data_IF_855643309949
#
_entry.id   IF_855643309949
#
_cell.length_a   1.000
_cell.length_b   1.000
_cell.length_c   1.000
_cell.angle_alpha   90.00
_cell.angle_beta   90.00
_cell.angle_gamma   90.00
#
_symmetry.space_group_name_H-M   'P 1'
#
loop_
_entity.id
_entity.type
_entity.pdbx_description
1 polymer ?
#
# COMPACT_ATOMS: atom_id res chain seq x y z
N UNK A 1 -14.14 -18.03 -24.06
CA UNK A 1 -12.46 -18.09 -25.38
C UNK A 1 -12.48 -19.81 -25.38
N UNK A 2 -13.38 -20.23 -25.26
CA UNK A 2 -12.50 -21.92 -25.61
C UNK A 2 -12.48 -22.99 -26.98
N UNK A 3 -12.59 -22.15 -27.69
CA UNK A 3 -12.43 -22.70 -28.94
C UNK A 3 -10.73 -22.31 -29.38
N UNK A 4 -10.04 -21.34 -29.41
CA UNK A 4 -8.95 -21.56 -29.08
C UNK A 4 -7.95 -22.25 -29.17
N UNK A 5 -7.10 -22.15 -31.07
CA UNK A 5 -6.23 -23.44 -30.76
C UNK A 5 -4.99 -23.36 -29.90
N UNK A 6 -4.43 -22.95 -29.30
CA UNK A 6 -3.78 -23.04 -27.79
C UNK A 6 -4.05 -24.06 -27.00
N UNK A 7 -5.81 -23.44 -26.32
CA UNK A 7 -6.08 -24.07 -25.69
C UNK A 7 -6.49 -25.76 -26.00
N UNK A 8 -7.10 -26.19 -27.28
CA UNK A 8 -7.41 -27.42 -27.52
C UNK A 8 -5.84 -27.95 -27.44
N UNK A 9 -4.60 -27.28 -27.81
CA UNK A 9 -3.80 -28.03 -27.96
C UNK A 9 -3.14 -28.79 -26.38
N UNK A 10 -3.24 -27.12 -25.43
CA UNK A 10 -3.31 -27.87 -24.13
C UNK A 10 -3.89 -28.91 -23.51
N UNK A 11 -5.17 -29.23 -23.68
CA UNK A 11 -6.11 -29.76 -23.01
C UNK A 11 -5.43 -31.50 -23.73
N UNK A 12 -5.18 -31.21 -24.83
CA UNK A 12 -4.87 -32.50 -25.67
C UNK A 12 -3.42 -32.90 -25.52
N UNK A 13 -2.63 -32.22 -24.31
CA UNK A 13 -1.62 -32.44 -23.79
C UNK A 13 -1.90 -33.17 -22.05
N UNK A 14 -2.98 -33.34 -21.87
CA UNK A 14 -3.54 -33.54 -20.34
C UNK A 14 -3.40 -31.79 -19.32
N UNK A 15 -3.63 -30.98 -20.19
CA UNK A 15 -3.68 -29.82 -19.11
C UNK A 15 -5.44 -29.49 -19.17
N UNK A 16 -5.91 -29.11 -17.79
CA UNK A 16 -6.93 -29.04 -17.85
C UNK A 16 -7.59 -27.54 -17.17
N UNK A 17 -8.90 -26.73 -17.71
CA UNK A 17 -8.51 -25.48 -17.75
C UNK A 17 -8.95 -25.28 -15.94
N UNK A 18 -7.90 -24.31 -15.66
CA UNK A 18 -7.92 -24.09 -13.80
C UNK A 18 -6.85 -24.12 -13.25
N UNK A 19 -6.36 -24.98 -13.64
CA UNK A 19 -5.38 -25.72 -12.80
C UNK A 19 -3.92 -25.19 -13.56
N UNK A 20 -2.18 -25.07 -13.11
CA UNK A 20 -1.42 -24.96 -12.98
C UNK A 20 -0.59 -25.64 -14.27
N UNK A 21 0.57 -25.13 -14.59
CA UNK A 21 1.34 -26.08 -15.64
C UNK A 21 2.06 -26.51 -14.60
N UNK A 22 2.87 -27.89 -15.27
CA UNK A 22 3.96 -29.01 -14.62
C UNK A 22 3.98 -30.03 -13.79
N UNK A 23 4.57 -30.47 -13.50
CA UNK A 23 4.05 -32.16 -12.99
C UNK A 23 3.34 -32.26 -12.27
N UNK A 24 3.34 -30.97 -10.64
CA UNK A 24 2.17 -31.26 -9.91
C UNK A 24 1.11 -29.50 -10.34
N UNK A 25 0.99 -29.72 -11.42
CA UNK A 25 0.02 -28.75 -11.60
C UNK A 25 -0.02 -27.54 -10.80
N UNK A 26 0.81 -27.02 -10.19
CA UNK A 26 1.32 -25.75 -9.23
C UNK A 26 1.92 -24.57 -10.24
N UNK A 27 1.96 -24.56 -11.12
CA UNK A 27 2.19 -23.20 -12.11
C UNK A 27 1.64 -22.28 -11.63
N UNK A 28 1.74 -20.94 -11.94
CA UNK A 28 1.43 -19.78 -12.48
C UNK A 28 -0.02 -20.32 -13.47
N UNK A 29 -1.59 -19.88 -12.44
CA UNK A 29 -2.61 -19.62 -13.44
C UNK A 29 -2.90 -18.30 -13.93
N UNK A 30 -1.89 -17.68 -13.72
CA UNK A 30 -2.12 -15.78 -14.31
C UNK A 30 -0.81 -15.60 -14.84
N UNK A 31 -1.00 -14.58 -15.89
CA UNK A 31 0.18 -14.11 -17.06
C UNK A 31 0.76 -13.03 -16.12
N UNK A 32 2.12 -12.78 -15.76
CA UNK A 32 2.70 -12.24 -15.30
C UNK A 32 2.71 -10.53 -16.22
N UNK A 33 2.20 -9.52 -15.46
CA UNK A 33 2.10 -8.42 -16.16
C UNK A 33 3.29 -7.53 -15.75
N UNK A 34 3.72 -6.61 -16.61
CA UNK A 34 5.39 -6.08 -16.62
C UNK A 34 4.16 -4.56 -16.29
N UNK A 35 4.91 -3.81 -14.93
CA UNK A 35 4.85 -2.71 -14.59
C UNK A 35 5.86 -1.67 -15.57
N UNK A 36 5.14 -0.51 -16.07
CA UNK A 36 5.70 0.00 -16.76
C UNK A 36 6.00 1.72 -16.24
N UNK A 37 6.74 1.80 -16.01
CA UNK A 37 7.93 2.88 -15.25
C UNK A 37 8.19 4.30 -16.33
N UNK A 38 5.96 5.42 -16.49
CA UNK A 38 6.77 6.18 -16.84
C UNK A 38 7.06 7.68 -16.06
N UNK A 39 7.83 7.67 -15.48
CA UNK A 39 8.33 8.45 -14.59
C UNK A 39 9.95 8.81 -14.60
N UNK A 40 10.85 9.70 -14.47
CA UNK A 40 12.00 10.25 -14.01
C UNK A 40 12.47 9.34 -13.00
N UNK A 41 11.52 9.07 -12.21
CA UNK A 41 12.66 8.86 -10.34
C UNK A 41 13.53 7.33 -10.72
N UNK A 42 14.42 7.58 -10.09
CA UNK A 42 15.15 6.23 -9.74
C UNK A 42 14.67 5.29 -9.74
N UNK A 43 14.92 3.93 -10.01
CA UNK A 43 14.72 2.61 -9.22
C UNK A 43 15.03 2.51 -7.28
N UNK A 44 13.58 2.36 -6.93
CA UNK A 44 13.68 2.46 -5.43
C UNK A 44 13.48 3.72 -4.96
N UNK A 45 12.88 4.97 -5.64
CA UNK A 45 12.27 6.44 -5.58
C UNK A 45 10.96 5.58 -4.88
N UNK A 46 10.76 5.58 -3.43
CA UNK A 46 9.29 5.44 -3.14
C UNK A 46 8.27 6.66 -3.36
N UNK A 47 7.21 6.33 -2.78
CA UNK A 47 5.68 7.19 -3.33
C UNK A 47 6.32 8.60 -2.53
N UNK A 48 6.29 9.74 -3.19
CA UNK A 48 7.13 10.09 -2.62
C UNK A 48 6.15 11.55 -1.97
N UNK A 49 6.75 10.65 -0.58
CA UNK A 49 5.67 10.87 0.43
C UNK A 49 5.66 12.18 1.21
N UNK A 50 3.95 12.32 0.11
CA UNK A 50 3.81 14.68 0.51
C UNK A 50 3.66 14.68 2.17
N UNK A 51 3.30 13.00 2.55
CA UNK A 51 3.12 13.52 4.27
C UNK A 51 4.40 13.98 5.09
N UNK A 52 5.87 13.99 4.52
CA UNK A 52 6.93 14.08 5.62
C UNK A 52 7.03 15.32 5.99
N UNK A 53 6.28 16.17 4.84
CA UNK A 53 6.01 17.44 5.42
C UNK A 53 5.21 18.48 5.99
N UNK A 54 4.00 17.52 6.11
CA UNK A 54 2.76 17.71 6.94
C UNK A 54 2.97 17.42 8.71
N UNK A 55 3.58 16.21 8.54
CA UNK A 55 3.56 15.51 10.29
C UNK A 55 4.14 16.57 11.14
N UNK A 56 4.96 16.98 10.96
CA UNK A 56 4.80 18.26 11.45
C UNK A 56 4.26 19.27 12.31
N UNK A 57 3.57 19.84 11.51
CA UNK A 57 2.20 20.53 11.75
C UNK A 57 1.47 20.22 13.36
N UNK A 58 1.14 19.00 12.55
CA UNK A 58 0.40 18.01 13.83
C UNK A 58 0.96 17.92 15.00
N UNK A 59 2.58 17.64 15.48
CA UNK A 59 3.33 17.14 16.06
C UNK A 59 3.65 18.30 16.58
N UNK A 60 3.91 19.09 16.02
CA UNK A 60 3.89 20.65 17.16
C UNK A 60 2.70 21.42 17.43
N UNK A 61 1.89 21.21 17.17
CA UNK A 61 0.15 21.44 17.72
C UNK A 61 -0.20 21.16 19.07
N UNK A 62 0.45 19.57 18.99
CA UNK A 62 0.21 18.44 19.88
C UNK A 62 1.18 19.24 21.13
N UNK A 63 2.84 19.57 20.45
CA UNK A 63 3.48 20.13 21.75
C UNK A 63 3.26 21.05 22.35
N UNK A 64 2.47 21.88 21.58
CA UNK A 64 1.78 23.22 22.21
C UNK A 64 1.00 23.25 22.73
N UNK A 65 -0.11 22.68 22.89
CA UNK A 65 -1.12 22.03 23.71
C UNK A 65 -0.92 21.53 25.21
N UNK A 66 0.73 20.63 24.90
CA UNK A 66 1.04 20.30 26.05
C UNK A 66 1.60 20.76 27.28
N UNK A 67 2.28 22.10 26.39
CA UNK A 67 3.27 23.03 27.26
C UNK A 67 1.96 23.84 27.74
N UNK A 68 0.99 23.96 27.14
CA UNK A 68 0.07 24.78 27.71
C UNK A 68 -1.08 24.28 29.03
N UNK A 69 -0.92 23.34 28.73
CA UNK A 69 -2.04 22.08 29.97
C UNK A 69 -0.77 22.29 30.95
N UNK A 70 0.23 22.07 30.74
CA UNK A 70 1.83 22.12 31.63
C UNK A 70 1.49 23.90 32.83
N UNK A 71 0.71 24.44 32.01
CA UNK A 71 1.35 25.72 32.83
C UNK A 71 -0.57 25.82 33.51
N UNK A 72 -1.15 25.32 33.57
CA UNK A 72 -2.67 25.01 34.09
C UNK A 72 -2.57 24.86 35.37
N UNK A 73 -2.12 24.13 35.77
CA UNK A 73 -2.54 23.71 37.25
C UNK A 73 -1.40 24.36 38.19
N UNK A 74 -1.16 26.21 38.06
CA UNK A 74 -0.70 27.33 39.22
C UNK A 74 -1.55 28.42 38.65
N UNK A 75 -2.97 28.61 38.57
CA UNK A 75 -3.73 29.63 38.87
C UNK A 75 -4.77 29.08 40.10
N UNK A 76 -5.10 29.84 41.28
CA UNK A 76 -6.13 29.68 42.29
C UNK A 76 -7.24 29.78 41.24
N UNK A 77 -8.32 29.39 41.74
CA UNK A 77 -9.91 28.96 41.97
C UNK A 77 -10.40 30.07 43.15
N UNK A 78 -10.17 31.28 42.26
CA UNK A 78 -10.88 32.02 43.41
C UNK A 78 -12.39 32.11 43.14
N UNK A 79 -13.14 31.81 43.77
CA UNK A 79 -15.15 31.48 44.27
C UNK A 79 -14.92 33.06 44.72
N UNK A 80 -15.92 33.47 44.15
CA UNK A 80 -17.51 33.96 44.87
C UNK A 80 -17.95 35.02 44.09
N UNK A 81 -19.46 34.80 44.41
CA UNK A 81 -20.56 35.66 44.46
C UNK A 81 -20.86 35.84 42.91
#
# INVERSE_FOLDING_TARGET
DTNKFGQKLLEKMGWEKGKGLGAQENGMTEHIKASYKWDQSGLGAGPQNPDAWVAHQDDFNDLLKMLNSGKKDEAPEEKEK
#
